data_IF_654314319029
#
_entry.id   IF_654314319029
#
_cell.length_a   1.000
_cell.length_b   1.000
_cell.length_c   1.000
_cell.angle_alpha   90.00
_cell.angle_beta   90.00
_cell.angle_gamma   90.00
#
_symmetry.space_group_name_H-M   'P 1'
#
loop_
_entity.id
_entity.type
_entity.pdbx_description
1 polymer ?
#
# COMPACT_ATOMS: atom_id res chain seq x y z
N UNK A 1 -8.77 -9.29 13.05
CA UNK A 1 -8.54 -9.92 11.40
C UNK A 1 -10.17 -9.95 10.84
N UNK A 2 -10.09 -8.43 10.48
CA UNK A 2 -11.86 -8.06 10.27
C UNK A 2 -12.24 -8.16 9.21
N UNK A 3 -13.55 -8.63 9.37
CA UNK A 3 -14.98 -8.72 8.68
C UNK A 3 -15.02 -8.35 7.36
N UNK A 4 -14.53 -8.74 6.39
CA UNK A 4 -14.31 -8.57 4.91
C UNK A 4 -15.63 -8.98 4.68
N UNK A 5 -16.69 -8.05 5.14
CA UNK A 5 -18.38 -8.47 4.84
C UNK A 5 -18.22 -9.00 2.98
N UNK A 6 -19.01 -9.55 3.23
CA UNK A 6 -19.55 -10.19 1.69
C UNK A 6 -19.60 -9.18 0.78
N UNK A 7 -19.06 -8.71 -0.14
CA UNK A 7 -19.49 -7.26 -1.17
C UNK A 7 -20.69 -7.76 -1.56
N UNK A 8 -21.65 -8.43 -1.43
CA UNK A 8 -22.81 -8.37 -2.04
C UNK A 8 -23.51 -8.07 -1.10
N UNK A 9 -24.00 -8.86 0.50
CA UNK A 9 -23.96 -8.40 1.68
C UNK A 9 -23.72 -6.55 2.26
N UNK A 10 -22.82 -6.50 1.81
CA UNK A 10 -22.36 -5.21 1.74
C UNK A 10 -23.14 -3.79 1.27
N UNK A 11 -23.22 -4.47 -0.12
CA UNK A 11 -23.98 -3.42 -1.58
C UNK A 11 -25.53 -3.78 -0.47
N UNK A 12 -26.13 -5.17 -0.76
CA UNK A 12 -27.51 -4.89 0.01
C UNK A 12 -27.83 -3.96 1.05
N UNK A 13 -26.95 -3.68 2.16
CA UNK A 13 -27.22 -3.17 3.03
C UNK A 13 -27.07 -1.90 2.92
N UNK A 14 -25.92 -1.45 1.98
CA UNK A 14 -25.92 -0.29 1.56
C UNK A 14 -27.57 1.00 0.96
N UNK A 15 -27.67 -0.26 -0.20
CA UNK A 15 -28.93 0.01 -1.10
C UNK A 15 -29.98 0.13 0.14
N UNK A 16 -30.57 -0.84 0.94
CA UNK A 16 -31.49 -0.59 1.81
C UNK A 16 -31.07 0.48 3.37
N UNK A 17 -29.74 0.97 2.95
CA UNK A 17 -29.65 2.23 3.98
C UNK A 17 -30.10 3.85 3.54
N UNK A 18 -29.71 3.83 1.50
CA UNK A 18 -30.36 4.39 1.11
C UNK A 18 -31.98 4.84 0.93
N UNK A 19 -32.94 3.86 1.07
CA UNK A 19 -33.75 3.85 0.36
C UNK A 19 -34.56 3.77 -0.84
N UNK A 20 -35.75 4.16 -1.24
CA UNK A 20 -36.28 3.83 -1.96
C UNK A 20 -36.12 5.09 -2.98
N UNK A 21 -35.65 5.97 -2.80
CA UNK A 21 -35.08 7.08 -3.09
C UNK A 21 -33.50 6.84 -3.53
N UNK A 22 -33.19 5.83 -3.02
CA UNK A 22 -31.16 5.94 -3.23
C UNK A 22 -30.46 5.53 -4.64
N UNK A 23 -30.55 6.23 -4.83
CA UNK A 23 -29.87 6.34 -6.38
C UNK A 23 -28.41 5.58 -6.78
N UNK A 24 -28.30 4.82 -6.93
CA UNK A 24 -26.91 4.02 -7.37
C UNK A 24 -25.65 4.61 -7.84
N UNK A 25 -25.99 6.16 -7.86
CA UNK A 25 -25.57 6.90 -8.40
C UNK A 25 -24.80 7.82 -7.02
N UNK A 26 -25.43 7.62 -5.34
CA UNK A 26 -24.82 8.16 -4.39
C UNK A 26 -24.03 7.23 -3.81
N UNK A 27 -24.80 5.84 -3.96
CA UNK A 27 -23.42 4.57 -3.38
C UNK A 27 -22.31 4.99 -4.19
N UNK A 28 -22.43 4.89 -5.28
CA UNK A 28 -21.22 5.19 -5.93
C UNK A 28 -20.27 6.31 -5.89
N UNK A 29 -20.93 7.76 -5.60
CA UNK A 29 -20.19 8.68 -5.13
C UNK A 29 -19.67 8.56 -3.30
N UNK A 30 -20.07 7.89 -2.60
CA UNK A 30 -19.75 7.20 -0.96
C UNK A 30 -18.16 6.25 -1.62
N UNK A 31 -18.56 5.13 -2.33
CA UNK A 31 -17.41 4.20 -2.47
C UNK A 31 -16.31 5.01 -2.97
N UNK A 32 -16.13 5.83 -4.51
CA UNK A 32 -15.40 6.95 -4.88
C UNK A 32 -14.46 7.71 -4.12
N UNK A 33 -15.32 8.28 -3.11
CA UNK A 33 -14.28 8.79 -2.03
C UNK A 33 -13.46 7.85 -0.93
N UNK A 34 -13.90 6.30 -1.02
CA UNK A 34 -13.28 5.58 -0.18
C UNK A 34 -11.87 5.25 -1.37
N UNK A 35 -11.98 5.01 -2.79
CA UNK A 35 -10.95 4.81 -3.70
C UNK A 35 -9.80 6.49 -3.57
N UNK A 36 -10.50 7.41 -3.33
CA UNK A 36 -9.88 8.75 -3.19
C UNK A 36 -9.10 8.25 -1.82
N UNK A 37 -9.03 8.02 -0.76
CA UNK A 37 -8.32 7.65 0.43
C UNK A 37 -7.01 6.59 -0.04
N UNK A 38 -7.99 5.75 -0.43
CA UNK A 38 -6.72 4.33 -1.19
C UNK A 38 -5.36 4.74 -1.71
N UNK A 39 -5.91 5.97 -2.90
CA UNK A 39 -4.76 6.12 -3.42
C UNK A 39 -3.88 7.05 -2.87
N UNK A 40 -4.36 8.18 -1.77
CA UNK A 40 -3.78 9.16 -1.39
C UNK A 40 -3.03 8.35 -0.22
N UNK A 41 -3.20 7.34 0.16
CA UNK A 41 -2.29 6.72 1.17
C UNK A 41 -1.43 5.96 0.13
N UNK A 42 -1.16 5.40 -1.00
CA UNK A 42 -0.37 4.80 -1.64
C UNK A 42 0.68 5.96 -2.45
N UNK A 43 0.02 7.11 -2.18
CA UNK A 43 1.47 8.57 -2.75
C UNK A 43 2.25 8.62 -1.49
N UNK A 44 1.41 8.91 -0.17
CA UNK A 44 2.34 9.03 0.91
C UNK A 44 3.60 7.85 0.97
N UNK A 45 2.86 6.50 0.58
CA UNK A 45 3.85 5.08 0.80
C UNK A 45 5.39 5.07 -0.65
N UNK A 46 4.75 5.54 -1.64
CA UNK A 46 6.11 6.45 -2.57
C UNK A 46 6.48 7.64 -2.33
N UNK A 47 6.30 7.87 -1.31
CA UNK A 47 6.40 9.36 -0.64
C UNK A 47 8.14 8.70 -0.15
N UNK A 48 7.81 7.88 1.11
CA UNK A 48 7.96 7.34 1.96
C UNK A 48 9.56 6.32 1.29
N UNK A 49 9.21 5.37 0.27
CA UNK A 49 9.91 5.28 -0.37
C UNK A 49 11.04 5.40 -1.45
N UNK A 50 10.84 6.29 -1.65
CA UNK A 50 11.61 7.46 -2.39
C UNK A 50 12.39 8.68 -1.58
N UNK A 51 12.22 8.32 -0.59
CA UNK A 51 13.09 9.14 0.76
C UNK A 51 14.09 8.11 1.11
N UNK A 52 13.99 6.92 1.19
CA UNK A 52 14.51 5.78 1.58
C UNK A 52 15.64 5.47 0.86
N UNK A 53 15.31 5.55 -0.62
CA UNK A 53 15.80 5.52 -1.70
C UNK A 53 17.03 6.20 -1.70
N UNK A 54 16.29 7.18 -1.93
CA UNK A 54 17.71 8.89 -1.99
C UNK A 54 18.58 8.84 -1.00
N UNK A 55 18.22 8.41 0.32
CA UNK A 55 19.00 8.35 1.88
C UNK A 55 20.12 6.97 1.52
N UNK A 56 18.86 6.09 0.99
CA UNK A 56 20.22 4.69 0.69
C UNK A 56 21.22 5.34 -0.41
N UNK A 57 20.61 5.80 -1.45
CA UNK A 57 21.37 6.08 -2.40
C UNK A 57 22.70 7.25 -1.96
N UNK A 58 22.86 7.79 -1.62
CA UNK A 58 23.92 8.98 -0.20
C UNK A 58 24.45 8.23 0.54
N UNK A 59 23.75 7.76 1.27
CA UNK A 59 24.39 6.93 2.44
C UNK A 59 24.89 5.00 2.36
N UNK A 60 24.53 4.63 1.46
CA UNK A 60 24.14 3.27 1.54
C UNK A 60 25.58 2.63 0.96
N UNK A 61 26.64 3.08 0.42
CA UNK A 61 28.08 2.67 0.14
C UNK A 61 28.62 2.56 1.20
N UNK A 62 28.42 3.62 1.87
CA UNK A 62 29.47 4.01 3.63
C UNK A 62 29.02 3.11 4.56
N UNK A 63 27.60 2.42 4.47
CA UNK A 63 26.78 1.86 5.34
C UNK A 63 26.91 0.51 5.01
N UNK A 64 27.12 -0.04 3.77
CA UNK A 64 27.55 -1.60 2.80
C UNK A 64 28.80 -1.99 3.62
N UNK A 65 29.68 -0.31 3.28
CA UNK A 65 30.97 -0.94 3.11
C UNK A 65 31.73 -1.18 4.92
N UNK A 66 30.91 -1.00 6.13
CA UNK A 66 30.99 -1.14 7.42
C UNK A 66 31.11 -2.73 7.85
N UNK A 67 30.73 -3.35 6.88
CA UNK A 67 30.45 -4.99 7.05
C UNK A 67 29.18 -5.33 6.53
N UNK A 68 29.54 -7.16 6.73
CA UNK A 68 28.95 -8.14 6.22
C UNK A 68 27.65 -8.13 6.30
N UNK A 69 26.79 -7.77 7.27
CA UNK A 69 25.71 -7.44 8.11
C UNK A 69 25.15 -6.63 7.84
N UNK A 70 25.41 -4.90 7.82
CA UNK A 70 24.48 -3.93 7.16
C UNK A 70 24.64 -3.94 5.99
N UNK A 71 25.58 -4.35 5.08
CA UNK A 71 26.06 -5.01 3.70
C UNK A 71 24.58 -6.02 2.99
N UNK A 72 24.44 -7.24 3.67
CA UNK A 72 23.23 -8.01 3.76
C UNK A 72 21.70 -7.28 3.99
N UNK A 73 21.60 -6.86 5.01
CA UNK A 73 20.46 -6.40 5.55
C UNK A 73 20.06 -5.26 4.76
N UNK A 74 21.09 -4.20 4.29
CA UNK A 74 20.76 -3.17 3.15
C UNK A 74 20.45 -3.71 1.67
N UNK A 75 20.60 -4.94 1.43
CA UNK A 75 20.64 -5.46 0.01
C UNK A 75 19.02 -6.72 -0.20
N UNK A 76 18.50 -6.86 1.48
CA UNK A 76 17.72 -7.26 1.59
C UNK A 76 16.29 -6.20 2.13
N UNK A 77 16.56 -4.98 2.66
CA UNK A 77 15.93 -4.19 2.63
C UNK A 77 15.54 -3.31 1.30
N UNK A 78 16.46 -2.96 0.51
CA UNK A 78 16.39 -2.46 -0.74
C UNK A 78 15.53 -3.17 -1.61
N UNK A 79 15.62 -4.48 -1.51
CA UNK A 79 14.67 -5.35 -2.25
C UNK A 79 13.44 -5.61 -1.93
N UNK A 80 12.94 -5.46 -0.99
CA UNK A 80 11.42 -5.39 -0.08
C UNK A 80 10.78 -3.63 -0.70
N UNK A 81 11.83 -2.76 -0.19
CA UNK A 81 11.16 -1.06 -0.88
C UNK A 81 10.48 -1.57 -2.35
N UNK A 82 11.75 -1.92 -3.01
CA UNK A 82 11.72 -1.77 -4.57
C UNK A 82 10.17 -2.82 -4.94
N UNK A 83 10.28 -3.84 -4.42
CA UNK A 83 8.98 -4.73 -4.79
C UNK A 83 7.53 -3.72 -4.46
N UNK A 84 7.69 -3.25 -3.32
CA UNK A 84 6.62 -2.23 -2.55
C UNK A 84 6.46 -1.39 -3.69
N UNK A 85 7.25 -0.68 -4.24
CA UNK A 85 6.81 0.53 -4.98
C UNK A 85 6.31 -0.27 -6.11
N UNK A 86 6.90 -1.46 -6.59
CA UNK A 86 6.69 -2.15 -7.79
C UNK A 86 5.35 -2.38 -7.80
N UNK A 87 4.44 -2.88 -6.53
CA UNK A 87 3.29 -3.31 -6.13
C UNK A 87 2.43 -2.19 -6.11
N UNK A 88 2.89 -0.73 -5.62
CA UNK A 88 1.94 0.54 -5.45
C UNK A 88 1.73 0.66 -6.97
N UNK A 89 2.75 0.84 -7.60
CA UNK A 89 2.60 1.08 -9.46
C UNK A 89 1.69 0.23 -9.91
N UNK A 90 1.68 -0.54 -9.63
CA UNK A 90 0.86 -1.47 -10.31
C UNK A 90 -0.67 -1.29 -9.93
N UNK A 91 -1.06 -1.15 -8.84
CA UNK A 91 -2.21 -0.85 -7.78
C UNK A 91 -2.60 0.41 -8.12
N UNK A 92 -1.51 1.46 -8.55
CA UNK A 92 -2.11 2.75 -9.25
C UNK A 92 -3.17 2.77 -11.11
N UNK A 93 -3.11 1.24 -11.16
CA UNK A 93 -3.89 1.13 -12.11
C UNK A 93 -5.47 1.20 -11.99
N UNK A 94 -5.60 2.37 -12.32
CA UNK A 94 -7.18 2.72 -12.55
C UNK A 94 -7.94 2.33 -13.43
N UNK A 95 -9.60 1.60 -13.02
CA UNK A 95 -10.47 1.14 -13.81
C UNK A 95 -11.36 2.36 -13.31
N UNK A 96 -11.99 2.70 -14.37
CA UNK A 96 -13.06 3.64 -13.92
C UNK A 96 -14.26 3.25 -13.07
N UNK A 97 -14.88 3.91 -12.35
CA UNK A 97 -16.20 3.29 -11.79
C UNK A 97 -17.36 2.78 -13.10
N UNK A 98 -17.19 3.30 -13.90
CA UNK A 98 -18.21 3.75 -15.06
C UNK A 98 -18.23 3.09 -15.79
N UNK A 99 -17.22 1.94 -15.93
CA UNK A 99 -16.81 0.64 -16.61
C UNK A 99 -17.69 -0.54 -16.06
N UNK A 100 -18.31 -0.18 -14.71
CA UNK A 100 -19.13 -1.61 -14.12
C UNK A 100 -20.39 -1.26 -14.50
N UNK A 101 -20.83 -2.13 -15.53
CA UNK A 101 -21.67 -2.30 -16.13
C UNK A 101 -22.52 -3.72 -15.54
N UNK A 102 -23.48 -3.59 -15.03
CA UNK A 102 -24.57 -5.10 -14.70
C UNK A 102 -25.85 -4.73 -15.02
N UNK A 103 -26.49 -5.90 -15.00
CA UNK A 103 -28.15 -5.96 -15.08
C UNK A 103 -28.98 -5.72 -13.72
N UNK A 104 -28.29 -5.13 -12.89
CA UNK A 104 -28.68 -4.74 -11.36
C UNK A 104 -28.13 -3.33 -10.84
N UNK A 105 -28.72 -3.16 -10.04
CA UNK A 105 -27.57 -2.06 -9.13
C UNK A 105 -26.57 -3.01 -8.41
N UNK A 106 -27.37 -3.71 -7.73
CA UNK A 106 -26.72 -4.52 -6.69
C UNK A 106 -25.32 -5.63 -7.48
N UNK A 107 -25.59 -6.07 -8.65
CA UNK A 107 -24.66 -6.62 -9.04
C UNK A 107 -23.56 -5.37 -9.71
N UNK A 108 -23.76 -4.37 -10.26
CA UNK A 108 -23.03 -3.38 -10.67
C UNK A 108 -22.01 -2.60 -8.83
N UNK A 109 -22.87 -2.92 -7.96
CA UNK A 109 -22.22 -2.52 -6.49
C UNK A 109 -21.17 -3.67 -5.93
N UNK A 110 -21.96 -4.27 -5.72
CA UNK A 110 -21.37 -5.55 -5.81
C UNK A 110 -19.95 -5.98 -6.15
N UNK A 111 -19.82 -6.03 -7.62
CA UNK A 111 -18.23 -5.64 -8.40
C UNK A 111 -17.77 -4.98 -7.91
N UNK A 112 -18.07 -2.99 -8.19
CA UNK A 112 -17.29 -2.25 -7.17
C UNK A 112 -16.62 -2.51 -6.05
N UNK A 113 -17.85 -3.30 -4.80
CA UNK A 113 -17.28 -3.34 -3.56
C UNK A 113 -15.63 -4.31 -3.93
N UNK A 114 -16.11 -5.89 -4.34
CA UNK A 114 -15.17 -6.45 -4.68
C UNK A 114 -13.54 -6.05 -5.38
N UNK A 115 -13.83 -5.08 -6.17
CA UNK A 115 -12.65 -4.73 -6.67
C UNK A 115 -12.10 -3.65 -5.50
N UNK A 116 -12.73 -2.83 -5.07
CA UNK A 116 -12.21 -1.99 -3.90
C UNK A 116 -11.64 -3.34 -2.41
N UNK A 117 -12.18 -3.76 -1.85
CA UNK A 117 -11.89 -4.54 -1.08
C UNK A 117 -10.10 -5.62 -1.82
N UNK A 118 -10.33 -5.60 -3.26
CA UNK A 118 -9.23 -6.12 -3.35
C UNK A 118 -7.84 -5.35 -3.60
N UNK A 119 -7.99 -4.36 -4.12
CA UNK A 119 -7.10 -2.78 -3.74
C UNK A 119 -6.83 -2.98 -2.12
N UNK A 120 -7.81 -3.46 -1.39
CA UNK A 120 -7.25 -2.93 -0.11
C UNK A 120 -6.28 -3.99 0.45
N UNK A 121 -6.78 -5.07 -0.22
CA UNK A 121 -5.64 -6.37 0.59
C UNK A 121 -4.32 -6.00 -0.26
N UNK A 122 -4.50 -5.71 -1.53
CA UNK A 122 -3.03 -5.12 -2.27
C UNK A 122 -2.30 -4.23 -1.46
N UNK A 123 -2.67 -3.05 -1.29
CA UNK A 123 -2.13 -1.73 -0.24
C UNK A 123 -1.82 -2.65 1.05
N UNK A 124 -2.14 -3.80 1.75
CA UNK A 124 -2.10 -4.25 3.11
C UNK A 124 -1.13 -5.08 2.91
N UNK A 125 -1.06 -5.70 1.48
CA UNK A 125 0.63 -6.35 1.15
C UNK A 125 1.61 -5.75 0.58
N UNK A 126 1.28 -4.65 0.19
CA UNK A 126 2.37 -3.40 0.28
C UNK A 126 2.98 -2.82 1.76
N UNK A 127 2.17 -2.62 2.27
CA UNK A 127 2.60 -2.30 3.35
C UNK A 127 3.42 -3.22 4.28
N UNK A 128 3.18 -4.19 4.04
CA UNK A 128 4.21 -5.20 5.06
C UNK A 128 5.40 -4.96 4.41
N UNK A 129 5.22 -5.18 3.03
CA UNK A 129 6.63 -5.19 2.12
C UNK A 129 7.33 -3.79 2.26
N UNK A 130 6.82 -2.52 2.64
CA UNK A 130 7.57 -1.58 2.77
C UNK A 130 8.19 -1.34 4.40
N UNK A 131 7.55 -1.77 4.87
CA UNK A 131 7.53 -1.99 6.50
C UNK A 131 8.65 -3.10 6.88
N UNK A 132 8.71 -3.60 6.08
CA UNK A 132 9.46 -4.87 6.41
C UNK A 132 11.07 -4.55 5.65
N UNK A 133 10.86 -3.60 4.28
CA UNK A 133 12.21 -3.37 3.59
C UNK A 133 12.86 -2.15 4.78
N UNK A 134 12.19 -1.28 4.98
CA UNK A 134 12.51 -0.18 6.42
C UNK A 134 12.82 -0.62 7.28
N UNK A 135 12.46 -1.86 8.18
CA UNK A 135 13.23 -2.61 8.91
C UNK A 135 14.73 -2.67 8.68
N UNK A 136 14.38 -3.40 7.83
CA UNK A 136 15.85 -4.26 7.13
C UNK A 136 17.43 -3.06 7.28
N UNK A 137 16.54 -1.76 6.88
CA UNK A 137 16.97 -0.81 6.15
C UNK A 137 17.38 0.43 7.69
N UNK A 138 16.81 0.24 8.44
CA UNK A 138 17.33 0.80 10.07
C UNK A 138 18.40 -0.17 10.83
N UNK A 139 18.17 -1.52 10.37
CA UNK A 139 18.50 -2.68 10.91
C UNK A 139 20.25 -2.12 10.52
N UNK A 140 20.71 -2.03 9.12
CA UNK A 140 21.59 -1.91 8.61
C UNK A 140 21.94 -0.79 9.09
N UNK A 141 21.68 0.09 9.25
CA UNK A 141 21.79 1.74 9.80
C UNK A 141 22.53 1.42 11.03
N UNK A 142 22.02 1.01 11.76
CA UNK A 142 21.76 0.27 13.21
C UNK A 142 23.76 -0.12 13.35
N UNK A 143 23.64 -1.38 12.41
CA UNK A 143 25.06 -2.08 12.56
C UNK A 143 26.23 -1.04 12.04
N UNK A 144 26.11 -0.21 10.82
CA UNK A 144 26.62 1.03 10.70
C UNK A 144 27.37 1.71 11.92
N UNK A 145 26.44 1.99 12.77
CA UNK A 145 26.70 3.01 13.51
C UNK A 145 27.25 2.58 15.08
N UNK A 146 26.66 1.11 15.42
CA UNK A 146 27.63 0.57 16.99
C UNK A 146 29.22 0.30 16.30
N UNK A 147 29.31 -0.28 14.34
CA UNK A 147 30.55 -0.36 14.12
C UNK A 147 31.71 0.82 13.64
N UNK A 148 30.55 2.03 13.95
CA UNK A 148 31.59 3.34 13.70
C UNK A 148 32.11 4.00 15.16
N UNK A 149 31.09 3.38 16.13
CA UNK A 149 30.99 3.80 17.28
C UNK A 149 32.31 3.87 17.88
N UNK A 150 33.27 2.51 17.86
CA UNK A 150 34.78 2.16 18.08
C UNK A 150 35.81 3.05 18.34
N UNK A 151 36.08 3.85 17.12
CA UNK A 151 36.81 4.73 16.45
C UNK A 151 37.33 6.44 17.12
N UNK A 152 36.54 6.76 18.65
CA UNK A 152 36.51 7.25 19.32
C UNK A 152 37.36 6.79 20.57
N UNK A 153 38.65 6.59 20.79
CA UNK A 153 39.46 6.41 22.13
C UNK A 153 40.53 5.97 21.45
#
# INVERSE_FOLDING_TARGET
MEMLTDPTAEAAALLAREGASGSLSECMRLISTQFVVIQTRSQVMLTLATITLTITGFSGTRIAGSGPLARDAMAIGLVFVLSAVVMVLMSLRVRWLTQFTGPDPLSVLSAIIAYRNAKTRQYLAELILLSLGMACYVLAMIAYLVKAGPMIS
#
